data_IF_976142436977
#
_entry.id   IF_976142436977
#
_cell.length_a   1.000
_cell.length_b   1.000
_cell.length_c   1.000
_cell.angle_alpha   90.00
_cell.angle_beta   90.00
_cell.angle_gamma   90.00
#
_symmetry.space_group_name_H-M   'P 1'
#
loop_
_entity.id
_entity.type
_entity.pdbx_description
1 polymer ?
#
# COMPACT_ATOMS: atom_id res chain seq x y z
N UNK A 1 -4.28 -2.89 34.82
CA UNK A 1 -2.86 -2.14 34.54
C UNK A 1 -1.84 -2.62 33.11
N UNK A 2 -1.97 -4.28 33.21
CA UNK A 2 -1.00 -4.93 32.74
C UNK A 2 -1.87 -5.51 31.44
N UNK A 3 -2.61 -5.32 30.82
CA UNK A 3 -3.77 -5.17 30.01
C UNK A 3 -3.56 -4.45 28.47
N UNK A 4 -2.62 -3.32 29.07
CA UNK A 4 -1.54 -2.36 27.54
C UNK A 4 -0.56 -3.04 27.19
N UNK A 5 0.16 -3.93 27.63
CA UNK A 5 1.37 -4.20 26.96
C UNK A 5 0.87 -5.65 25.77
N UNK A 6 -0.08 -6.44 26.38
CA UNK A 6 -0.69 -7.19 25.57
C UNK A 6 -1.46 -6.99 24.12
N UNK A 7 -1.94 -5.83 24.51
CA UNK A 7 -3.02 -5.27 23.23
C UNK A 7 -2.30 -4.86 21.77
N UNK A 8 -1.27 -3.88 22.42
CA UNK A 8 -0.28 -3.00 22.05
C UNK A 8 0.58 -3.80 20.72
N UNK A 9 0.91 -4.44 21.00
CA UNK A 9 1.04 -5.96 20.16
C UNK A 9 0.35 -6.42 19.22
N UNK A 10 -0.75 -7.06 19.43
CA UNK A 10 -1.68 -7.32 18.23
C UNK A 10 -2.33 -6.39 17.98
N UNK A 11 -2.69 -5.05 18.65
CA UNK A 11 -3.47 -3.91 17.57
C UNK A 11 -2.24 -3.26 16.01
N UNK A 12 -0.54 -3.17 16.88
CA UNK A 12 0.50 -2.91 15.74
C UNK A 12 0.47 -4.15 14.97
N UNK A 13 -0.01 -5.62 14.63
CA UNK A 13 0.07 -6.15 13.70
C UNK A 13 -1.25 -6.46 12.97
N UNK A 14 -2.38 -6.27 13.77
CA UNK A 14 -3.32 -5.64 13.01
C UNK A 14 -3.63 -4.09 12.22
N UNK A 15 -2.17 -3.44 12.48
CA UNK A 15 -2.33 -2.02 12.31
C UNK A 15 -1.35 -1.85 10.46
N UNK A 16 -0.29 -2.77 10.48
CA UNK A 16 0.48 -2.82 9.68
C UNK A 16 -0.16 -3.88 8.43
N UNK A 17 -0.68 -5.27 8.97
CA UNK A 17 -1.07 -6.06 7.66
C UNK A 17 -2.30 -4.63 7.12
N UNK A 18 -3.00 -4.49 7.45
CA UNK A 18 -4.18 -3.16 6.73
C UNK A 18 -3.65 -2.16 5.85
N UNK A 19 -2.08 -1.62 6.17
CA UNK A 19 -1.47 -0.99 5.49
C UNK A 19 -0.53 -1.40 4.05
N UNK A 20 -0.44 -2.37 4.36
CA UNK A 20 0.29 -3.38 3.26
C UNK A 20 -1.07 -3.28 2.13
N UNK A 21 -1.54 -3.91 2.92
CA UNK A 21 -2.95 -4.69 2.00
C UNK A 21 -3.46 -3.05 0.80
N UNK A 22 -3.32 -2.21 1.82
CA UNK A 22 -4.20 -1.12 1.13
C UNK A 22 -2.68 -0.41 0.29
N UNK A 23 -1.59 -0.52 0.45
CA UNK A 23 -0.29 -0.18 -0.92
C UNK A 23 -0.92 -1.04 -1.93
N UNK A 24 -1.64 -2.83 -1.98
CA UNK A 24 -0.99 -3.24 -2.81
C UNK A 24 -2.47 -3.26 -3.43
N UNK A 25 -3.41 -3.14 -2.77
CA UNK A 25 -4.53 -2.48 -3.69
C UNK A 25 -4.67 -0.85 -4.42
N UNK A 26 -3.93 0.24 -3.85
CA UNK A 26 -3.82 1.33 -4.62
C UNK A 26 -2.43 0.99 -5.86
N UNK A 27 -1.77 -0.32 -6.16
CA UNK A 27 -0.98 -0.78 -7.06
C UNK A 27 -1.86 -1.18 -7.93
N UNK A 28 -2.47 -2.09 -7.72
CA UNK A 28 -3.40 -2.60 -8.21
C UNK A 28 -4.69 -2.00 -9.18
N UNK A 29 -4.66 -0.54 -8.65
CA UNK A 29 -5.98 0.26 -9.11
C UNK A 29 -5.11 1.34 -10.49
N UNK A 30 -3.72 1.04 -9.59
CA UNK A 30 -2.68 2.07 -10.56
C UNK A 30 -2.71 1.24 -12.40
N UNK A 31 -2.44 0.17 -12.41
CA UNK A 31 -2.14 -0.85 -12.93
C UNK A 31 -3.08 -2.09 -13.30
N UNK A 32 -4.61 -1.50 -13.38
CA UNK A 32 -5.87 -1.80 -13.77
C UNK A 32 -5.73 -2.74 -15.24
N UNK A 33 -5.17 -1.88 -16.42
CA UNK A 33 -5.17 -2.36 -17.86
C UNK A 33 -3.65 -3.33 -18.09
N UNK A 34 -3.01 -3.43 -16.65
CA UNK A 34 -2.00 -4.87 -16.64
C UNK A 34 -1.96 -5.87 -16.50
N UNK A 35 -1.87 -6.82 -16.67
CA UNK A 35 -1.74 -8.04 -16.07
C UNK A 35 -1.10 -8.51 -14.82
N UNK A 36 -1.08 -8.62 -13.57
CA UNK A 36 -0.40 -8.30 -12.35
C UNK A 36 -0.31 -9.29 -11.61
N UNK A 37 0.66 -10.15 -11.26
CA UNK A 37 1.25 -11.52 -10.47
C UNK A 37 1.48 -11.32 -9.25
N UNK A 38 1.71 -11.96 -8.69
CA UNK A 38 2.35 -11.90 -7.02
C UNK A 38 3.59 -11.69 -7.13
N UNK A 39 4.52 -12.16 -8.16
CA UNK A 39 5.42 -11.94 -8.33
C UNK A 39 6.02 -9.94 -8.28
N UNK A 40 5.00 -9.60 -8.99
CA UNK A 40 5.13 -7.84 -9.46
C UNK A 40 5.41 -7.35 -8.11
N UNK A 41 4.18 -7.53 -7.26
CA UNK A 41 4.19 -7.70 -5.93
C UNK A 41 5.24 -7.34 -4.88
N UNK A 42 5.73 -8.62 -5.37
CA UNK A 42 7.14 -9.09 -4.43
C UNK A 42 8.21 -8.23 -4.67
N UNK A 43 8.31 -7.57 -5.89
CA UNK A 43 9.17 -6.95 -6.49
C UNK A 43 9.18 -5.34 -6.20
N UNK A 44 8.21 -4.99 -6.62
CA UNK A 44 7.27 -3.36 -6.33
C UNK A 44 7.70 -3.10 -4.40
N UNK A 45 7.30 -4.19 -3.58
CA UNK A 45 7.48 -3.82 -2.37
C UNK A 45 8.35 -4.10 -1.70
N UNK A 46 9.36 -4.87 -2.34
CA UNK A 46 10.51 -5.72 -1.82
C UNK A 46 10.21 -6.57 -0.44
N UNK A 47 9.07 -7.43 -0.81
CA UNK A 47 8.43 -8.50 0.49
C UNK A 47 8.40 -9.87 -0.25
N UNK A 48 8.69 -10.40 1.15
CA UNK A 48 9.11 -12.15 1.28
C UNK A 48 7.88 -12.39 0.23
N UNK A 49 7.95 -13.35 -0.53
CA UNK A 49 6.89 -14.45 -1.67
C UNK A 49 6.17 -14.76 -0.33
N UNK A 50 6.04 -15.36 1.17
CA UNK A 50 5.35 -16.07 1.91
C UNK A 50 4.27 -14.92 2.53
N UNK A 51 5.45 -13.63 2.37
CA UNK A 51 4.47 -12.82 3.11
C UNK A 51 3.21 -12.38 2.15
N UNK A 52 3.83 -12.31 0.84
CA UNK A 52 3.02 -11.98 -0.20
C UNK A 52 1.74 -13.06 -0.41
N UNK A 53 2.06 -13.90 0.12
CA UNK A 53 0.97 -14.94 -0.31
C UNK A 53 -0.32 -14.91 0.81
N UNK A 54 0.07 -14.39 2.11
CA UNK A 54 -1.12 -14.40 3.17
C UNK A 54 -1.43 -13.37 3.03
N UNK A 55 -0.66 -12.68 2.48
CA UNK A 55 -1.55 -10.95 2.03
C UNK A 55 -2.51 -11.03 1.11
N UNK A 56 -2.43 -11.32 0.11
CA UNK A 56 -3.33 -11.98 -0.93
C UNK A 56 -4.71 -13.09 -0.63
N UNK A 57 -4.11 -13.64 -0.10
CA UNK A 57 -4.98 -14.89 0.49
C UNK A 57 -6.05 -14.29 1.60
N UNK A 58 -5.41 -13.05 2.33
CA UNK A 58 -6.75 -12.76 3.34
C UNK A 58 -7.13 -11.66 2.42
N UNK A 59 -6.66 -10.76 1.30
CA UNK A 59 -7.47 -9.75 0.53
C UNK A 59 -8.84 -10.48 -0.49
N UNK A 60 -8.37 -11.79 -0.45
CA UNK A 60 -8.83 -12.42 -1.28
C UNK A 60 -10.46 -13.03 -0.51
N UNK A 61 -9.83 -13.16 0.94
CA UNK A 61 -10.83 -13.67 1.54
C UNK A 61 -12.17 -12.64 1.88
N UNK A 62 -11.55 -11.15 1.88
CA UNK A 62 -12.17 -10.08 2.39
C UNK A 62 -12.92 -9.65 0.78
N UNK A 63 -12.88 -10.20 -0.03
CA UNK A 63 -13.28 -10.12 -1.04
C UNK A 63 -12.85 -8.67 -1.72
N UNK A 64 -11.58 -7.86 -1.84
CA UNK A 64 -11.27 -6.93 -2.58
C UNK A 64 -10.41 -7.13 -3.83
N UNK A 65 -10.03 -8.70 -4.06
CA UNK A 65 -9.22 -9.07 -5.22
C UNK A 65 -9.85 -10.29 -5.54
N UNK A 66 -9.56 -11.21 -6.60
CA UNK A 66 -9.90 -12.16 -7.23
C UNK A 66 -8.29 -13.00 -7.92
N UNK A 67 -8.14 -13.83 -7.57
CA UNK A 67 -7.15 -14.18 -8.60
C UNK A 67 -7.98 -14.85 -9.75
N UNK A 68 -7.16 -14.90 -10.99
CA UNK A 68 -8.10 -15.36 -11.99
C UNK A 68 -6.80 -16.10 -13.44
N UNK A 69 -7.12 -17.21 -13.55
CA UNK A 69 -6.11 -17.75 -14.20
C UNK A 69 -5.93 -17.51 -15.79
N UNK A 70 -4.72 -16.95 -16.19
CA UNK A 70 -4.71 -16.71 -17.81
C UNK A 70 -4.46 -17.43 -18.27
N UNK A 71 -5.60 -17.55 -19.92
CA UNK A 71 -5.95 -18.06 -20.68
C UNK A 71 -4.41 -19.02 -21.45
N UNK A 72 -3.54 -18.91 -21.61
CA UNK A 72 -2.09 -18.87 -21.75
C UNK A 72 -1.48 -20.38 -20.90
N UNK A 73 -1.91 -19.71 -19.85
CA UNK A 73 -0.98 -21.05 -18.48
C UNK A 73 -2.60 -21.05 -17.33
N UNK A 74 -3.02 -22.09 -16.74
CA UNK A 74 -3.72 -22.35 -16.11
C UNK A 74 -2.95 -21.82 -13.93
N UNK A 75 -1.46 -22.45 -14.47
CA UNK A 75 -0.93 -22.30 -13.25
C UNK A 75 -0.66 -20.67 -12.99
N UNK A 76 -0.51 -20.04 -13.96
CA UNK A 76 -0.83 -18.37 -13.66
C UNK A 76 -1.49 -17.40 -13.34
N UNK A 77 -1.88 -16.76 -12.37
CA UNK A 77 -3.37 -16.62 -11.91
C UNK A 77 -3.30 -15.00 -11.54
N UNK A 78 -3.33 -14.10 -12.03
CA UNK A 78 -3.39 -12.56 -11.61
C UNK A 78 -4.20 -12.10 -11.07
N UNK A 79 -3.72 -11.16 -10.52
CA UNK A 79 -4.60 -10.52 -9.48
C UNK A 79 -5.21 -9.33 -9.91
N UNK A 80 -7.03 -9.92 -9.80
CA UNK A 80 -7.82 -8.44 -10.46
C UNK A 80 -8.47 -7.82 -8.93
N UNK A 81 -8.35 -6.23 -8.77
CA UNK A 81 -9.14 -6.05 -8.19
C UNK A 81 -10.37 -5.69 -8.52
N UNK A 82 -11.34 -6.20 -7.62
CA UNK A 82 -13.00 -5.97 -7.47
C UNK A 82 -13.25 -4.73 -7.03
N UNK A 83 -14.84 -4.69 -7.15
CA UNK A 83 -14.76 -3.45 -7.08
C UNK A 83 -15.13 -2.80 -5.16
N UNK A 84 -15.45 -3.86 -4.41
CA UNK A 84 -15.11 -3.55 -2.86
C UNK A 84 -13.47 -2.86 -2.76
N UNK A 85 -12.39 -3.60 -3.41
CA UNK A 85 -11.15 -3.30 -3.27
C UNK A 85 -10.99 -1.37 -3.96
N UNK A 86 -11.83 -1.48 -4.96
CA UNK A 86 -11.68 0.23 -5.85
C UNK A 86 -12.58 1.01 -5.21
N UNK A 87 -13.69 0.76 -4.27
CA UNK A 87 -14.08 1.32 -3.55
C UNK A 87 -13.37 1.87 -2.38
N UNK A 88 -12.76 1.15 -1.23
CA UNK A 88 -12.09 1.09 -0.23
C UNK A 88 -10.32 2.17 -1.20
N UNK A 89 -9.79 2.27 -2.29
CA UNK A 89 -8.93 2.48 -2.03
C UNK A 89 -9.51 3.95 -2.28
N UNK A 90 -10.57 4.27 -3.19
CA UNK A 90 -11.02 5.81 -3.35
C UNK A 90 -11.56 6.91 -2.21
N UNK A 91 -11.92 5.92 -0.97
CA UNK A 91 -12.47 6.09 0.37
C UNK A 91 -10.94 6.86 0.94
N UNK A 92 -10.00 5.79 0.50
CA UNK A 92 -8.56 5.79 0.98
C UNK A 92 -8.12 7.38 0.70
N UNK A 93 -8.27 7.42 -0.93
CA UNK A 93 -7.95 8.52 -1.20
C UNK A 93 -8.12 9.95 -1.02
N UNK A 94 -9.25 9.99 -0.48
CA UNK A 94 -10.49 11.31 0.19
C UNK A 94 -10.17 11.45 1.35
N UNK A 95 -9.73 10.77 1.79
CA UNK A 95 -9.26 10.59 3.66
C UNK A 95 -7.41 11.12 3.62
N UNK A 96 -6.66 10.93 2.41
CA UNK A 96 -5.58 11.20 2.16
C UNK A 96 -5.35 13.32 2.28
N UNK A 97 -6.19 13.27 1.20
CA UNK A 97 -6.52 14.61 1.36
C UNK A 97 -6.72 15.83 2.93
N UNK A 98 -7.83 15.21 3.65
CA UNK A 98 -8.36 15.62 4.77
C UNK A 98 -7.21 15.43 5.88
N UNK A 99 -6.23 14.27 5.81
CA UNK A 99 -5.25 14.22 6.49
C UNK A 99 -3.99 15.07 6.26
N UNK A 100 -3.57 15.43 5.01
CA UNK A 100 -2.98 16.44 4.55
C UNK A 100 -2.99 17.87 4.91
N UNK A 101 -4.13 18.45 4.86
CA UNK A 101 -4.78 19.51 5.33
C UNK A 101 -4.55 19.75 6.85
N UNK A 102 -4.59 19.07 7.42
CA UNK A 102 -4.70 18.60 8.62
C UNK A 102 -2.94 18.67 9.14
N UNK A 103 -2.26 17.92 8.64
CA UNK A 103 -0.89 17.85 8.61
C UNK A 103 -0.21 18.93 8.33
N UNK A 104 -0.69 20.00 7.34
CA UNK A 104 -0.01 21.36 7.20
C UNK A 104 -1.03 22.11 7.79
N UNK A 105 -1.56 22.02 8.57
CA UNK A 105 -2.44 23.28 9.36
C UNK A 105 -1.08 24.07 10.40
N UNK A 106 -1.37 25.12 10.38
CA UNK A 106 -0.18 26.16 10.93
C UNK A 106 1.42 26.21 10.10
N UNK A 107 1.34 25.54 9.32
CA UNK A 107 2.64 25.65 8.94
C UNK A 107 2.65 27.18 7.54
N UNK A 108 3.40 27.54 7.56
CA UNK A 108 3.54 28.71 6.50
C UNK A 108 3.84 28.09 5.38
N UNK A 109 3.51 28.47 4.37
CA UNK A 109 3.80 27.84 2.87
C UNK A 109 5.14 27.98 2.66
N UNK A 110 6.14 29.16 3.15
CA UNK A 110 7.22 29.52 2.67
C UNK A 110 7.85 28.71 3.00
N UNK A 111 7.89 27.78 4.51
CA UNK A 111 8.58 27.18 5.33
C UNK A 111 8.31 25.96 4.62
N UNK A 112 6.92 25.39 3.95
CA UNK A 112 6.67 23.68 3.74
C UNK A 112 7.16 23.86 2.19
N UNK A 113 7.52 25.05 1.48
CA UNK A 113 8.45 25.17 0.50
C UNK A 113 9.41 24.59 0.47
N UNK A 114 10.64 25.08 1.51
CA UNK A 114 11.68 25.33 2.06
C UNK A 114 12.19 23.51 2.71
N UNK A 115 11.25 22.90 2.82
CA UNK A 115 10.91 21.45 3.43
C UNK A 115 10.80 21.00 2.51
N UNK A 116 10.38 21.14 1.49
CA UNK A 116 10.06 19.93 -0.01
C UNK A 116 11.25 20.14 -0.69
N UNK A 117 12.34 21.79 -0.61
CA UNK A 117 13.59 21.60 -1.35
C UNK A 117 14.10 21.17 -0.49
N UNK A 118 14.54 20.65 0.61
CA UNK A 118 16.00 20.46 1.25
C UNK A 118 15.59 18.67 1.22
N UNK A 119 13.80 18.19 1.69
CA UNK A 119 13.77 16.80 1.43
C UNK A 119 14.01 15.96 -0.37
N UNK A 120 14.28 17.62 -1.12
CA UNK A 120 14.67 16.65 -2.55
C UNK A 120 15.89 16.28 -2.67
N UNK A 121 16.68 17.81 -2.22
CA UNK A 121 18.33 17.96 -2.04
C UNK A 121 18.77 16.36 -1.29
N UNK A 122 18.32 16.23 -0.23
CA UNK A 122 18.99 14.86 0.70
C UNK A 122 18.34 13.72 -0.41
N UNK A 123 17.36 13.72 -1.06
CA UNK A 123 17.48 12.21 -1.69
C UNK A 123 17.79 12.62 -2.83
N UNK A 124 18.50 13.09 -3.63
CA UNK A 124 19.61 13.63 -4.59
C UNK A 124 21.22 13.19 -4.37
N UNK A 125 21.25 13.52 -2.99
CA UNK A 125 22.69 13.42 -2.22
C UNK A 125 22.70 11.58 -2.29
N UNK A 126 21.88 11.23 -1.59
CA UNK A 126 21.36 9.64 -1.15
C UNK A 126 22.28 9.19 -2.70
N UNK A 127 20.86 9.22 -4.00
CA UNK A 127 21.05 8.59 -5.10
C UNK A 127 22.70 8.34 -5.26
N UNK A 128 23.52 9.52 -5.59
CA UNK A 128 24.73 9.81 -5.51
C UNK A 128 25.95 9.17 -4.97
N UNK A 129 25.31 8.59 -4.32
CA UNK A 129 25.80 7.57 -2.95
C UNK A 129 25.92 5.59 -3.54
N UNK A 130 25.02 6.12 -4.25
CA UNK A 130 24.47 4.52 -4.99
C UNK A 130 25.86 4.38 -5.98
#
# INVERSE_FOLDING_TARGET
>A
MMRTAVGDEKSEKKGMMPVMQGWIIGYLYDHKEEEIFQRDIEAEFYIARSTVTCLVKQMEQKGYIARVAVERDCRLKRLCLLEKGEKLHECFLQNIDNVEKKVREGIDEEELQTFFKVAKQIRENLEQMQ
#
